data_IF_939399726739
#
_entry.id   IF_939399726739
#
_cell.length_a   1.000
_cell.length_b   1.000
_cell.length_c   1.000
_cell.angle_alpha   90.00
_cell.angle_beta   90.00
_cell.angle_gamma   90.00
#
_symmetry.space_group_name_H-M   'P 1'
#
loop_
_entity.id
_entity.type
_entity.pdbx_description
1 polymer ?
#
# COMPACT_ATOMS: atom_id res chain seq x y z
N UNK A 1 6.41 28.52 -0.02
CA UNK A 1 5.80 26.71 -0.14
C UNK A 1 5.92 26.15 -1.53
N UNK A 2 6.92 25.91 -1.74
CA UNK A 2 7.45 24.73 -2.85
C UNK A 2 6.71 23.62 -2.76
N UNK A 3 6.20 23.35 -4.16
CA UNK A 3 5.49 22.14 -4.28
C UNK A 3 6.47 21.04 -4.51
N UNK A 4 6.31 20.19 -3.42
CA UNK A 4 7.09 18.90 -3.51
C UNK A 4 6.71 18.04 -4.45
N UNK A 5 7.82 18.12 -6.03
CA UNK A 5 8.08 17.12 -6.26
C UNK A 5 7.57 15.82 -5.92
N UNK A 6 7.66 15.35 -5.41
CA UNK A 6 7.46 13.81 -5.05
C UNK A 6 7.07 13.11 -6.20
N UNK A 7 8.33 12.51 -6.96
CA UNK A 7 7.84 11.33 -8.06
C UNK A 7 6.11 10.76 -8.25
N UNK A 8 5.76 10.43 -9.31
CA UNK A 8 4.11 9.81 -8.94
C UNK A 8 4.59 8.51 -9.09
N UNK A 9 4.33 7.62 -8.02
CA UNK A 9 5.13 6.65 -7.87
C UNK A 9 4.48 5.47 -8.34
N UNK A 10 5.28 4.54 -9.30
CA UNK A 10 3.99 3.40 -10.02
C UNK A 10 3.69 2.39 -9.11
N UNK A 11 2.67 1.45 -9.20
CA UNK A 11 1.94 0.68 -8.57
C UNK A 11 2.78 -0.07 -7.45
N UNK A 12 4.07 -0.45 -8.54
CA UNK A 12 4.93 -1.62 -7.81
C UNK A 12 6.09 -0.63 -6.92
N UNK A 13 6.31 0.18 -7.16
CA UNK A 13 7.04 0.99 -5.96
C UNK A 13 6.60 1.10 -4.62
N UNK A 14 5.26 1.73 -4.95
CA UNK A 14 4.02 1.38 -3.61
C UNK A 14 3.81 0.18 -3.06
N UNK A 15 3.83 -0.93 -3.90
CA UNK A 15 4.34 -2.14 -3.09
C UNK A 15 5.11 -2.45 -2.54
N UNK A 16 6.26 -2.48 -3.14
CA UNK A 16 7.56 -2.84 -2.51
C UNK A 16 7.98 -1.67 -2.10
N UNK A 17 7.35 0.00 -1.54
CA UNK A 17 8.19 0.25 -0.27
C UNK A 17 7.00 -0.26 1.32
N UNK A 18 5.84 -0.06 0.85
CA UNK A 18 5.02 -0.66 1.61
C UNK A 18 5.42 -2.28 2.30
N UNK A 19 5.55 -3.09 1.52
CA UNK A 19 6.51 -4.24 1.70
C UNK A 19 7.38 -3.80 2.81
N UNK A 20 8.33 -3.17 2.34
CA UNK A 20 10.16 -3.11 2.86
C UNK A 20 9.01 -2.37 4.66
N UNK A 21 8.17 -1.35 4.80
CA UNK A 21 8.07 -1.35 6.05
C UNK A 21 7.43 -2.29 6.76
N UNK A 22 6.37 -2.75 6.54
CA UNK A 22 5.84 -4.63 7.28
C UNK A 22 6.68 -4.87 7.24
N UNK A 23 8.30 -5.45 6.43
CA UNK A 23 8.93 -6.47 6.94
C UNK A 23 9.82 -6.10 8.18
N UNK A 24 10.48 -4.65 8.15
CA UNK A 24 10.36 -4.15 8.99
C UNK A 24 10.06 -3.97 10.62
N UNK A 25 8.38 -3.94 10.19
CA UNK A 25 7.88 -4.12 11.49
C UNK A 25 7.54 -5.62 11.83
N UNK A 26 7.54 -7.11 11.05
CA UNK A 26 7.77 -7.96 11.92
C UNK A 26 9.00 -8.50 12.77
N UNK A 27 10.08 -7.75 12.44
CA UNK A 27 10.94 -7.68 13.09
C UNK A 27 10.53 -7.32 14.61
N UNK A 28 9.70 -6.24 14.68
CA UNK A 28 9.76 -5.57 16.09
C UNK A 28 8.87 -6.51 17.10
N UNK A 29 8.98 -6.02 18.64
CA UNK A 29 8.32 -6.84 19.57
C UNK A 29 7.02 -5.88 20.61
N UNK A 30 5.73 -6.24 20.29
CA UNK A 30 5.29 -7.78 19.55
C UNK A 30 5.83 -7.45 18.16
N UNK A 31 5.68 -8.39 17.03
CA UNK A 31 5.47 -8.47 15.63
C UNK A 31 4.79 -8.26 15.47
N UNK A 32 4.53 -7.36 13.87
CA UNK A 32 3.55 -7.28 13.51
C UNK A 32 3.34 -8.25 11.49
N UNK A 33 2.66 -9.30 11.85
CA UNK A 33 2.90 -10.43 10.74
C UNK A 33 1.70 -10.02 10.00
N UNK A 34 1.93 -9.72 8.58
CA UNK A 34 0.96 -9.26 7.70
C UNK A 34 0.49 -10.26 7.21
N UNK A 35 -1.39 -10.57 7.26
CA UNK A 35 -2.10 -11.32 6.34
C UNK A 35 -2.30 -10.91 5.20
N UNK A 36 -2.26 -9.72 4.57
CA UNK A 36 -2.64 -9.21 3.20
C UNK A 36 -2.21 -7.39 2.91
N UNK A 37 -1.50 -7.77 1.75
CA UNK A 37 -0.60 -6.53 1.01
C UNK A 37 -1.22 -6.04 -0.33
N UNK A 38 -2.10 -5.61 -0.50
CA UNK A 38 -2.14 -5.05 -2.09
C UNK A 38 -2.79 -3.82 -2.30
N UNK A 39 -2.47 -3.42 -3.99
CA UNK A 39 -3.22 -2.04 -4.38
C UNK A 39 -4.39 -3.14 -5.42
N UNK A 40 -5.61 -2.61 -5.39
CA UNK A 40 -6.93 -2.85 -5.54
C UNK A 40 -7.52 -1.76 -6.61
N UNK A 41 -8.51 -2.25 -7.47
CA UNK A 41 -9.00 -1.49 -8.22
C UNK A 41 -10.42 -1.15 -7.49
N UNK A 42 -11.01 0.19 -6.98
CA UNK A 42 -11.77 0.37 -6.18
C UNK A 42 -13.46 0.06 -6.53
N UNK A 43 -13.32 -0.66 -8.06
CA UNK A 43 -14.48 -1.00 -8.50
C UNK A 43 -15.11 -2.61 -8.35
N UNK A 44 -14.00 -3.51 -7.86
CA UNK A 44 -14.54 -4.83 -8.51
C UNK A 44 -12.99 -5.37 -7.22
N UNK A 45 -12.12 -4.29 -6.24
CA UNK A 45 -11.17 -4.84 -5.46
C UNK A 45 -10.61 -5.99 -5.89
N UNK A 46 -10.40 -5.84 -7.67
CA UNK A 46 -8.83 -7.23 -8.13
C UNK A 46 -7.84 -6.04 -8.02
N UNK A 47 -6.73 -7.12 -7.79
CA UNK A 47 -5.57 -6.40 -7.92
C UNK A 47 -5.10 -5.54 -9.27
N UNK A 48 -4.06 -4.57 -9.19
CA UNK A 48 -4.59 -3.57 -10.53
C UNK A 48 -3.20 -3.81 -10.92
N UNK A 49 -2.75 -3.87 -12.41
CA UNK A 49 -1.34 -4.38 -12.72
C UNK A 49 -0.52 -3.29 -12.83
N UNK A 50 1.14 -3.75 -13.06
CA UNK A 50 2.16 -2.31 -12.27
C UNK A 50 1.96 -1.53 -13.63
N UNK A 51 1.31 -1.07 -14.48
CA UNK A 51 1.18 -0.45 -15.26
C UNK A 51 -0.38 0.77 -15.29
N UNK A 52 -1.14 0.28 -14.05
CA UNK A 52 -2.35 0.89 -13.67
C UNK A 52 -1.84 2.34 -13.57
N UNK A 53 -3.25 2.64 -14.03
CA UNK A 53 -3.30 4.47 -14.26
C UNK A 53 -5.44 4.41 -13.40
N UNK A 54 -4.87 5.72 -13.17
CA UNK A 54 -6.51 6.13 -11.91
C UNK A 54 -6.12 5.82 -11.00
N UNK A 55 -7.71 5.66 -10.24
CA UNK A 55 -7.73 5.26 -8.98
C UNK A 55 -7.07 3.87 -8.28
N UNK A 56 -6.99 3.83 -7.18
CA UNK A 56 -6.22 2.26 -6.75
C UNK A 56 -6.93 2.79 -5.19
N UNK A 57 -6.90 1.58 -4.52
CA UNK A 57 -7.00 1.49 -2.70
C UNK A 57 -5.49 0.30 -2.43
N UNK A 58 -4.43 0.82 -1.59
CA UNK A 58 -3.74 0.53 -1.31
C UNK A 58 -4.49 -0.48 0.40
N UNK A 59 -5.12 -1.62 0.33
CA UNK A 59 -5.48 -2.21 1.55
C UNK A 59 -4.73 -3.23 2.20
N UNK A 60 -3.84 -3.23 3.22
CA UNK A 60 -3.41 -4.04 4.08
C UNK A 60 -4.20 -4.46 5.24
N UNK A 61 -3.97 -5.88 5.57
CA UNK A 61 -4.00 -6.28 7.11
C UNK A 61 -2.69 -6.85 7.48
N UNK A 62 -3.21 -6.98 9.24
CA UNK A 62 -2.23 -7.63 9.85
C UNK A 62 -2.69 -8.33 11.06
N UNK A 63 -1.32 -8.86 11.92
CA UNK A 63 -1.78 -9.25 12.98
C UNK A 63 -0.69 -8.78 14.18
N UNK A 64 -0.71 -8.11 14.85
CA UNK A 64 -0.01 -7.88 16.23
C UNK A 64 -0.48 -8.96 17.72
N UNK A 65 0.21 -10.00 18.01
CA UNK A 65 -0.42 -11.14 18.81
C UNK A 65 -1.94 -11.49 18.47
N UNK A 66 -3.07 -11.54 19.24
CA UNK A 66 -4.33 -11.49 18.76
C UNK A 66 -4.92 -11.10 18.15
N UNK A 67 -4.73 -9.73 18.02
CA UNK A 67 -5.76 -8.32 17.33
C UNK A 67 -4.96 -8.27 15.90
N UNK A 68 -6.19 -8.34 15.18
CA UNK A 68 -5.87 -8.03 13.09
C UNK A 68 -6.53 -6.14 13.77
N UNK A 69 -5.20 -5.75 12.74
CA UNK A 69 -5.64 -4.71 12.43
C UNK A 69 -5.88 -4.36 10.94
N UNK A 70 -6.47 -3.70 10.29
CA UNK A 70 -6.97 -3.33 8.77
C UNK A 70 -6.76 -2.11 8.65
N UNK A 71 -6.26 -1.27 7.37
CA UNK A 71 -5.93 -0.34 7.00
C UNK A 71 -5.99 -0.38 5.50
N UNK A 72 -6.49 1.17 5.03
CA UNK A 72 -6.60 1.53 3.43
C UNK A 72 -6.37 2.55 3.35
N UNK A 73 -5.38 2.81 2.00
CA UNK A 73 -5.61 4.54 1.72
C UNK A 73 -5.55 4.30 0.36
N UNK A 74 -6.61 5.51 -0.28
CA UNK A 74 -6.31 5.86 -1.28
C UNK A 74 -5.51 6.88 -2.21
N UNK A 75 -5.03 6.35 -3.48
CA UNK A 75 -4.10 6.47 -4.23
C UNK A 75 -4.70 7.11 -6.21
N UNK A 76 -4.02 7.46 -6.11
CA UNK A 76 -4.12 8.20 -7.95
C UNK A 76 -2.45 8.10 -8.59
N UNK A 77 -2.68 7.27 -9.89
CA UNK A 77 -1.27 7.06 -10.80
C UNK A 77 -1.98 7.39 -11.74
N UNK A 78 -0.70 8.19 -12.48
CA UNK A 78 -0.86 8.88 -13.16
C UNK A 78 -1.41 9.71 -13.73
N UNK A 79 -2.03 10.20 -13.11
CA UNK A 79 -2.27 12.06 -12.92
C UNK A 79 -1.08 12.72 -13.15
N UNK A 80 -1.40 13.22 -13.87
CA UNK A 80 -0.43 14.74 -14.66
C UNK A 80 -1.29 15.73 -13.50
N UNK A 81 -0.40 16.58 -12.65
CA UNK A 81 -0.60 17.39 -11.58
C UNK A 81 -1.58 18.53 -12.69
#
# INVERSE_FOLDING_TARGET
PEPSTAPVADPDAVRAAARAVLDEAAERQPPLVTDYLALVDPSDFTEVPADHRGAAVLAVAARVGTTRLIDNIRLQFGATR
#
